data_IF_105682330517
#
_entry.id   IF_105682330517
#
_cell.length_a   1.000
_cell.length_b   1.000
_cell.length_c   1.000
_cell.angle_alpha   90.00
_cell.angle_beta   90.00
_cell.angle_gamma   90.00
#
_symmetry.space_group_name_H-M   'P 1'
#
loop_
_entity.id
_entity.type
_entity.pdbx_description
1 polymer ?
#
# COMPACT_ATOMS: atom_id res chain seq x y z
N UNK A 1 14.50 -5.69 -10.32
CA UNK A 1 14.09 -5.26 -9.45
C UNK A 1 12.83 -4.68 -9.04
N UNK A 2 12.00 -4.65 -8.47
CA UNK A 2 10.50 -3.58 -8.26
C UNK A 2 10.76 -2.35 -8.84
N UNK A 3 11.90 -1.62 -8.04
CA UNK A 3 12.35 -0.56 -8.16
C UNK A 3 12.72 -0.30 -9.66
N UNK A 4 13.09 -0.88 -10.25
CA UNK A 4 13.35 -0.90 -11.84
C UNK A 4 12.28 -0.59 -12.86
N UNK A 5 11.24 -1.56 -12.51
CA UNK A 5 10.01 -1.90 -13.21
C UNK A 5 9.34 -0.62 -12.75
N UNK A 6 9.52 0.44 -11.73
CA UNK A 6 8.87 1.40 -11.38
C UNK A 6 9.33 2.40 -11.91
N UNK A 7 10.56 2.38 -11.73
CA UNK A 7 10.92 3.61 -12.85
C UNK A 7 10.72 3.86 -14.53
N UNK A 8 10.75 2.51 -14.93
CA UNK A 8 10.19 2.28 -16.30
C UNK A 8 9.27 2.39 -16.68
N UNK A 9 8.08 2.81 -15.37
CA UNK A 9 6.64 2.88 -15.80
C UNK A 9 6.10 4.16 -15.08
N UNK A 10 6.45 5.13 -15.56
CA UNK A 10 6.02 6.74 -15.20
C UNK A 10 4.56 7.24 -15.71
N UNK A 11 3.99 6.47 -16.46
CA UNK A 11 2.30 6.79 -16.39
C UNK A 11 1.22 5.95 -15.53
N UNK A 12 2.28 5.14 -14.64
CA UNK A 12 1.14 4.26 -14.35
C UNK A 12 0.90 4.92 -12.59
N UNK A 13 -0.04 4.50 -11.79
CA UNK A 13 -0.31 5.24 -10.69
C UNK A 13 0.51 3.74 -9.44
N UNK A 14 0.93 4.93 -8.64
CA UNK A 14 1.69 3.67 -8.21
C UNK A 14 1.18 4.25 -6.53
N UNK A 15 0.59 3.67 -6.52
CA UNK A 15 0.02 3.37 -4.56
C UNK A 15 0.95 2.56 -3.45
N UNK A 16 1.90 3.38 -3.05
CA UNK A 16 2.74 2.92 -1.67
C UNK A 16 2.19 2.62 -0.43
N UNK A 17 2.70 1.52 0.71
CA UNK A 17 2.36 1.16 1.74
C UNK A 17 3.51 2.27 2.73
N UNK A 18 2.66 1.86 4.03
CA UNK A 18 3.80 3.10 4.55
C UNK A 18 5.23 2.71 4.55
N UNK A 19 5.61 1.14 4.80
CA UNK A 19 6.72 0.65 4.86
C UNK A 19 7.76 0.18 3.66
N UNK A 20 7.11 0.87 2.74
CA UNK A 20 7.53 0.72 1.43
C UNK A 20 8.24 2.43 0.85
N UNK A 21 7.53 3.45 1.89
CA UNK A 21 7.50 4.70 1.09
C UNK A 21 9.33 5.17 1.31
N UNK A 22 10.17 4.85 2.44
CA UNK A 22 11.60 5.37 2.23
C UNK A 22 12.18 4.49 1.42
N UNK A 23 11.79 3.39 0.57
CA UNK A 23 13.07 2.54 -0.47
C UNK A 23 12.38 3.45 -1.58
N UNK A 24 11.11 3.65 -2.00
CA UNK A 24 10.56 4.60 -3.08
C UNK A 24 10.98 6.15 -3.07
N UNK A 25 11.49 6.65 -1.71
CA UNK A 25 11.96 7.90 -2.00
C UNK A 25 13.75 8.03 -2.56
N UNK A 26 14.18 7.41 -1.47
CA UNK A 26 15.65 7.17 -1.66
C UNK A 26 15.99 6.65 -3.26
N UNK A 27 15.17 5.70 -3.92
CA UNK A 27 15.40 5.26 -5.24
C UNK A 27 14.96 6.75 -6.23
N UNK A 28 14.84 8.23 -5.50
CA UNK A 28 14.47 9.13 -6.58
C UNK A 28 12.97 9.05 -7.43
N UNK A 29 12.15 7.96 -6.66
CA UNK A 29 10.85 7.35 -7.30
C UNK A 29 9.26 8.64 -6.75
N UNK A 30 9.06 8.99 -7.28
CA UNK A 30 7.49 9.69 -6.98
C UNK A 30 6.60 8.71 -7.13
N UNK A 31 5.74 8.72 -5.47
CA UNK A 31 4.60 7.88 -5.18
C UNK A 31 3.38 8.94 -5.58
N UNK A 32 2.53 8.31 -5.80
CA UNK A 32 1.46 9.46 -6.08
C UNK A 32 0.07 9.19 -5.27
N UNK A 33 0.28 7.98 -4.58
CA UNK A 33 -0.62 7.60 -3.11
C UNK A 33 0.27 7.03 -2.26
N UNK A 34 0.38 7.71 -0.99
CA UNK A 34 0.67 6.48 0.18
C UNK A 34 -0.36 6.22 0.83
N UNK A 35 -0.48 4.80 1.07
CA UNK A 35 -1.34 4.86 2.31
C UNK A 35 -0.32 4.33 3.70
N UNK A 36 -0.97 5.24 4.66
CA UNK A 36 0.02 5.16 5.78
C UNK A 36 -0.63 5.12 7.62
N UNK A 37 -0.42 4.55 8.32
CA UNK A 37 -0.41 4.90 9.75
C UNK A 37 0.32 5.30 10.42
N UNK A 38 1.26 6.15 9.58
CA UNK A 38 1.90 6.98 10.05
C UNK A 38 3.26 6.14 11.22
N UNK A 39 3.54 5.18 11.20
CA UNK A 39 4.73 4.47 12.19
C UNK A 39 5.65 4.00 11.10
N UNK A 40 5.83 4.66 9.79
CA UNK A 40 6.96 4.38 9.30
C UNK A 40 7.82 5.37 9.54
N UNK A 41 8.25 5.66 8.22
CA UNK A 41 9.79 6.81 8.03
C UNK A 41 9.25 8.32 8.24
N UNK A 42 8.90 8.56 8.67
CA UNK A 42 8.60 10.38 9.18
C UNK A 42 8.88 11.27 8.38
N UNK A 43 10.47 10.83 8.16
CA UNK A 43 11.43 11.95 7.60
C UNK A 43 10.73 11.70 5.75
N UNK A 44 10.89 10.52 4.79
CA UNK A 44 9.81 10.46 3.85
C UNK A 44 9.22 10.59 3.87
N UNK A 45 7.75 10.36 4.62
CA UNK A 45 6.18 10.76 4.94
C UNK A 45 6.23 12.15 4.67
N UNK A 46 7.11 13.01 5.47
CA UNK A 46 7.02 14.20 5.29
C UNK A 46 7.87 14.40 4.19
N UNK A 47 9.10 14.34 3.42
CA UNK A 47 9.31 14.69 2.61
C UNK A 47 8.68 14.26 0.85
N UNK A 48 7.27 13.23 0.81
CA UNK A 48 6.42 13.11 -0.22
C UNK A 48 5.34 13.62 0.13
N UNK A 49 4.86 13.78 1.26
CA UNK A 49 3.62 14.66 1.73
C UNK A 49 3.51 15.87 1.33
N UNK A 50 5.00 16.70 1.58
CA UNK A 50 5.18 17.97 0.72
C UNK A 50 4.65 18.41 -0.64
N UNK A 51 4.82 17.20 -1.26
CA UNK A 51 4.65 17.27 -3.25
C UNK A 51 3.62 16.90 -3.08
N UNK A 52 2.66 16.33 -4.05
CA UNK A 52 1.64 16.60 -4.65
C UNK A 52 1.29 15.00 -4.49
N UNK A 53 1.85 14.29 -4.13
CA UNK A 53 1.31 12.92 -2.84
C UNK A 53 0.09 13.11 -2.37
N UNK A 54 -0.99 11.83 -2.96
CA UNK A 54 -1.90 11.91 -1.93
C UNK A 54 -1.67 10.94 -0.57
N UNK A 55 -1.78 11.80 0.40
CA UNK A 55 -1.43 10.91 1.82
C UNK A 55 -3.27 10.69 2.60
N UNK A 56 -3.42 8.58 1.99
CA UNK A 56 -4.21 7.98 2.62
C UNK A 56 -3.54 8.33 4.36
N UNK A 57 -4.41 8.62 4.69
CA UNK A 57 -3.92 8.52 6.48
C UNK A 57 -5.02 7.66 7.06
N UNK A 58 -4.31 6.73 7.74
CA UNK A 58 -5.37 5.61 8.68
C UNK A 58 -5.28 6.27 9.88
N UNK A 59 -6.38 6.22 10.77
CA UNK A 59 -6.65 6.67 12.06
C UNK A 59 -7.10 5.36 12.80
N UNK A 60 -6.58 4.90 13.70
CA UNK A 60 -7.27 3.27 14.15
C UNK A 60 -6.94 3.47 15.77
N UNK A 61 -6.56 4.81 16.65
CA UNK A 61 -6.56 4.41 18.08
C UNK A 61 -5.40 4.74 18.33
N UNK A 62 -4.68 3.74 18.06
CA UNK A 62 -3.03 4.02 18.52
C UNK A 62 -2.20 5.03 17.98
N UNK A 63 -2.57 5.55 16.73
CA UNK A 63 -1.51 6.69 16.14
C UNK A 63 -2.26 8.09 16.38
N UNK A 64 -2.93 8.18 17.43
CA UNK A 64 -3.48 9.84 17.95
C UNK A 64 -2.19 10.78 18.40
N UNK A 65 -1.58 10.32 18.80
CA UNK A 65 -0.21 11.19 18.77
C UNK A 65 0.10 11.63 17.89
N UNK A 66 0.27 10.78 16.60
CA UNK A 66 1.31 11.21 15.48
C UNK A 66 0.29 11.77 14.29
N UNK A 67 -1.22 12.27 14.76
CA UNK A 67 -1.73 12.27 13.98
C UNK A 67 -1.54 13.67 13.27
N UNK A 68 -1.13 14.70 14.37
CA UNK A 68 -1.04 16.00 13.97
C UNK A 68 0.10 16.23 13.03
N UNK A 69 0.95 14.86 12.35
CA UNK A 69 1.84 14.95 11.22
C UNK A 69 1.01 15.32 10.19
N UNK A 70 -0.44 15.41 9.64
CA UNK A 70 -0.89 15.47 8.65
C UNK A 70 -0.71 17.04 8.26
N UNK A 71 -0.47 17.55 9.09
CA UNK A 71 -0.38 19.15 8.93
C UNK A 71 1.09 19.62 7.84
N UNK A 72 1.57 18.45 7.85
CA UNK A 72 3.10 18.79 6.69
C UNK A 72 2.91 17.91 5.21
N UNK A 73 1.23 17.70 5.50
CA UNK A 73 0.39 17.10 3.89
C UNK A 73 0.07 18.03 3.25
N UNK A 74 0.51 18.35 2.05
CA UNK A 74 -0.41 19.22 0.95
C UNK A 74 -1.69 18.75 0.85
N UNK A 75 -1.99 17.52 0.26
CA UNK A 75 -2.94 16.76 0.05
C UNK A 75 -2.94 15.42 0.95
N UNK A 76 -4.56 15.27 1.91
CA UNK A 76 -4.44 14.07 2.89
C UNK A 76 -5.76 13.97 2.81
N UNK A 77 -6.26 12.67 2.61
CA UNK A 77 -7.60 11.77 3.26
C UNK A 77 -7.90 10.89 4.18
N UNK A 78 -8.56 11.12 5.47
CA UNK A 78 -8.23 10.84 6.56
C UNK A 78 -9.27 9.02 6.01
N UNK A 79 -8.77 8.04 6.75
CA UNK A 79 -9.73 7.15 6.69
C UNK A 79 -9.68 6.30 8.43
N UNK A 80 -10.92 5.35 7.83
CA UNK A 80 -10.86 4.41 9.73
C UNK A 80 -11.32 3.08 8.97
N UNK A 81 -11.49 2.29 10.11
CA UNK A 81 -11.81 0.90 10.06
C UNK A 81 -13.15 0.83 10.10
N UNK A 82 -14.06 1.66 11.13
CA UNK A 82 -15.18 1.37 11.34
C UNK A 82 -16.04 2.74 10.25
N UNK A 83 -17.26 2.87 10.46
CA UNK A 83 -17.90 3.33 9.98
C UNK A 83 -17.79 4.68 9.41
N UNK A 84 -17.47 5.29 8.08
CA UNK A 84 -17.57 6.47 7.79
C UNK A 84 -18.05 7.32 8.92
N UNK A 85 -17.68 8.65 9.11
CA UNK A 85 -18.02 9.81 9.35
C UNK A 85 -17.64 11.03 8.95
N UNK A 86 -18.32 11.98 8.35
CA UNK A 86 -18.21 13.02 8.24
C UNK A 86 -16.92 12.99 6.76
N UNK A 87 -15.86 13.76 6.82
CA UNK A 87 -15.37 13.47 5.78
C UNK A 87 -13.92 12.26 5.46
N UNK A 88 -13.95 11.36 6.75
CA UNK A 88 -12.87 10.21 6.95
C UNK A 88 -13.98 9.07 6.17
N UNK A 89 -12.98 8.13 5.24
CA UNK A 89 -13.57 7.26 4.75
C UNK A 89 -13.28 5.76 5.29
N UNK A 90 -14.08 4.98 4.68
CA UNK A 90 -13.71 3.38 5.23
C UNK A 90 -13.66 2.80 3.47
N UNK A 91 -12.61 2.59 2.82
CA UNK A 91 -12.35 2.00 1.70
C UNK A 91 -12.17 0.53 2.22
N UNK A 92 -11.68 -0.16 3.01
CA UNK A 92 -11.74 -1.40 3.93
C UNK A 92 -10.28 -2.14 3.82
N UNK A 93 -9.97 -3.12 3.93
CA UNK A 93 -8.00 -3.80 4.36
C UNK A 93 -8.20 -3.23 5.66
N UNK A 94 -6.82 -3.99 6.01
CA UNK A 94 -6.36 -4.22 7.44
C UNK A 94 -5.09 -3.78 7.53
N UNK A 95 -3.63 -4.00 6.46
CA UNK A 95 -2.83 -3.34 6.52
C UNK A 95 -2.64 -2.15 5.56
N UNK A 96 -1.78 -1.34 5.62
CA UNK A 96 -1.37 -0.33 4.31
C UNK A 96 -1.19 -1.11 3.05
N UNK A 97 -0.56 -2.39 3.31
CA UNK A 97 -0.25 -3.48 1.97
C UNK A 97 -1.77 -3.57 1.22
N UNK A 98 -2.48 -4.32 1.93
CA UNK A 98 -4.04 -4.94 1.56
C UNK A 98 -4.82 -3.51 1.20
N UNK A 99 -4.56 -2.22 1.81
CA UNK A 99 -5.56 -0.75 2.29
C UNK A 99 -5.09 -0.69 0.57
N UNK A 100 -3.89 -0.46 0.12
CA UNK A 100 -3.89 -0.24 -0.51
C UNK A 100 -3.94 -0.63 -2.28
N UNK A 101 -4.45 -1.69 -2.16
CA UNK A 101 -5.18 -2.68 -3.29
C UNK A 101 -6.55 -2.92 -2.80
N UNK A 102 -7.23 -2.43 -1.99
CA UNK A 102 -8.80 -2.30 -1.42
C UNK A 102 -9.11 -0.82 -2.14
N UNK A 103 -8.34 0.32 -1.77
CA UNK A 103 -8.54 1.59 -2.47
C UNK A 103 -8.31 1.19 -4.03
N UNK A 104 -7.42 0.92 -4.57
CA UNK A 104 -7.36 0.80 -6.07
C UNK A 104 -8.52 0.49 -6.76
N UNK A 105 -9.23 -1.08 -6.17
CA UNK A 105 -10.29 -1.83 -6.41
C UNK A 105 -11.82 -0.62 -6.17
N UNK A 106 -11.69 0.26 -5.33
CA UNK A 106 -12.51 1.33 -4.62
C UNK A 106 -13.02 2.38 -5.41
N UNK A 107 -11.89 2.80 -6.52
CA UNK A 107 -11.59 3.57 -7.65
C UNK A 107 -11.64 3.04 -9.48
N UNK A 108 -11.69 1.89 -9.29
CA UNK A 108 -12.79 0.71 -10.34
C UNK A 108 -11.24 0.29 -11.20
N UNK A 109 -10.00 0.51 -10.64
CA UNK A 109 -8.84 0.22 -11.40
C UNK A 109 -8.65 -0.99 -12.48
N UNK A 110 -8.49 -1.05 -13.61
CA UNK A 110 -8.72 -1.75 -14.35
C UNK A 110 -7.82 -3.26 -13.76
N UNK A 111 -6.83 -2.96 -13.53
CA UNK A 111 -5.37 -4.15 -13.21
C UNK A 111 -4.76 -3.11 -12.54
N UNK A 112 -4.47 -4.49 -10.96
CA UNK A 112 -3.88 -4.09 -10.29
C UNK A 112 -2.62 -4.86 -10.18
N UNK A 113 -1.68 -4.45 -9.61
CA UNK A 113 -0.02 -5.34 -10.06
C UNK A 113 0.46 -5.03 -8.41
N UNK A 114 0.64 -6.07 -7.37
CA UNK A 114 0.81 -6.40 -6.23
C UNK A 114 2.74 -6.33 -6.29
N UNK A 115 3.26 -5.68 -5.95
CA UNK A 115 4.95 -5.87 -5.72
C UNK A 115 5.50 -5.38 -4.35
N UNK A 116 6.34 -6.51 -4.49
CA UNK A 116 7.32 -6.28 -2.71
C UNK A 116 5.70 -6.73 -1.41
N UNK A 117 4.89 -7.55 -1.80
CA UNK A 117 3.62 -7.64 -0.62
C UNK A 117 3.71 -9.31 -0.63
N UNK A 118 4.78 -9.52 0.47
CA UNK A 118 5.52 -10.77 0.87
C UNK A 118 4.43 -11.20 2.17
N UNK A 119 3.48 -12.12 2.13
CA UNK A 119 2.63 -12.69 3.44
C UNK A 119 3.28 -13.90 4.02
N UNK A 120 4.93 -14.17 3.31
CA UNK A 120 5.52 -15.34 4.34
C UNK A 120 5.89 -15.13 5.64
N UNK A 121 7.11 -15.90 6.08
CA UNK A 121 7.25 -15.39 7.28
C UNK A 121 8.48 -14.28 7.28
N UNK A 122 8.87 -13.65 6.38
CA UNK A 122 10.14 -12.99 6.36
C UNK A 122 9.52 -11.67 6.09
N UNK A 123 10.33 -10.62 7.52
CA UNK A 123 10.14 -9.38 6.89
C UNK A 123 11.04 -8.54 6.29
N UNK A 124 10.54 -7.87 5.21
CA UNK A 124 11.23 -7.37 4.42
C UNK A 124 12.18 -5.81 5.11
N UNK A 125 13.35 -5.67 4.95
CA UNK A 125 14.08 -4.43 5.24
C UNK A 125 13.44 -3.31 5.45
N UNK A 126 12.51 -3.15 4.69
CA UNK A 126 12.00 -1.78 4.94
C UNK A 126 10.15 -1.89 5.80
N UNK A 127 10.08 -3.20 6.30
CA UNK A 127 8.89 -3.22 6.94
C UNK A 127 9.29 -3.05 8.48
N UNK A 128 8.93 -1.30 9.13
CA UNK A 128 8.98 -1.12 10.11
C UNK A 128 10.49 -1.32 10.57
N UNK A 129 11.14 0.07 11.36
CA UNK A 129 12.15 -0.44 12.02
C UNK A 129 12.72 -0.98 13.05
N UNK A 130 11.54 -1.32 13.78
CA UNK A 130 11.45 -1.91 15.22
C UNK A 130 10.27 -2.57 15.11
N UNK A 131 10.44 -4.44 14.93
CA UNK A 131 9.41 -5.31 14.93
C UNK A 131 9.26 -5.65 16.44
N UNK A 132 8.43 -5.26 17.62
CA UNK A 132 8.50 -5.64 18.87
C UNK A 132 8.28 -6.65 19.01
N UNK A 133 7.11 -7.10 18.28
CA UNK A 133 6.39 -8.76 18.28
C UNK A 133 6.31 -9.25 16.86
N UNK A 134 6.67 -9.88 16.42
CA UNK A 134 7.04 -11.14 15.28
C UNK A 134 6.16 -11.58 15.19
N UNK A 135 5.22 -12.34 16.15
CA UNK A 135 4.03 -13.09 15.80
C UNK A 135 3.09 -12.79 15.85
N UNK A 136 2.58 -11.32 16.37
CA UNK A 136 1.62 -10.54 16.11
C UNK A 136 1.67 -9.66 14.40
N UNK A 137 3.18 -9.51 14.14
CA UNK A 137 2.79 -9.00 12.82
C UNK A 137 2.53 -10.41 11.46
N UNK A 138 3.14 -11.26 12.11
CA UNK A 138 2.55 -12.34 11.15
C UNK A 138 0.92 -12.64 11.63
N UNK A 139 0.59 -12.77 12.25
CA UNK A 139 -0.88 -12.72 12.41
C UNK A 139 -1.42 -11.98 11.62
N UNK A 140 -1.12 -10.53 11.40
CA UNK A 140 -1.42 -9.31 11.11
C UNK A 140 -1.53 -9.45 9.28
N UNK A 141 0.01 -9.45 8.69
CA UNK A 141 -0.11 -10.22 7.24
C UNK A 141 -0.99 -11.47 6.83
N UNK A 142 -1.00 -12.32 7.48
CA UNK A 142 -2.29 -13.39 7.33
C UNK A 142 -3.51 -13.19 7.28
N UNK A 143 -3.91 -11.93 7.85
CA UNK A 143 -5.05 -11.49 7.65
C UNK A 143 -5.31 -10.69 6.83
N UNK A 144 -4.32 -9.69 6.12
CA UNK A 144 -4.38 -9.31 5.11
C UNK A 144 -4.53 -9.81 4.10
N UNK A 145 -3.53 -11.14 3.54
CA UNK A 145 -3.68 -12.20 2.73
C UNK A 145 -5.08 -12.92 2.10
N UNK A 146 -5.64 -13.21 3.56
CA UNK A 146 -7.28 -13.72 3.35
C UNK A 146 -8.13 -12.59 3.34
N UNK A 147 -7.91 -11.05 3.34
CA UNK A 147 -8.59 -9.99 2.93
C UNK A 147 -8.65 -9.94 1.74
N UNK A 148 -6.98 -9.66 1.16
CA UNK A 148 -7.09 -10.01 -0.77
C UNK A 148 -7.81 -11.09 -1.34
N UNK A 149 -7.50 -12.32 -0.49
CA UNK A 149 -8.51 -13.36 -1.46
C UNK A 149 -9.56 -13.20 -1.42
N UNK A 150 -10.18 -12.45 -0.46
CA UNK A 150 -11.94 -12.66 -0.29
C UNK A 150 -12.08 -11.47 -1.37
N UNK A 151 -11.49 -10.10 -1.44
CA UNK A 151 -11.38 -9.34 -2.49
C UNK A 151 -11.32 -9.93 -3.88
N UNK A 152 -10.67 -10.85 -3.88
CA UNK A 152 -10.32 -11.13 -5.43
C UNK A 152 -11.58 -11.90 -5.96
N UNK A 153 -12.30 -12.62 -4.93
CA UNK A 153 -13.50 -13.12 -5.67
C UNK A 153 -14.93 -12.16 -5.64
N UNK A 154 -14.90 -11.11 -5.38
CA UNK A 154 -15.64 -10.24 -5.59
C UNK A 154 -14.97 -8.77 -6.39
N UNK A 155 -14.07 -8.79 -6.90
CA UNK A 155 -13.27 -7.31 -7.94
C UNK A 155 -13.60 -8.01 -9.07
N UNK A 156 -13.67 -6.91 -10.15
CA UNK A 156 -13.74 -6.81 -11.10
C UNK A 156 -12.15 -6.15 -12.15
N UNK A 157 -11.49 -5.84 -11.02
CA UNK A 157 -9.67 -5.32 -11.51
C UNK A 157 -9.20 -6.92 -11.47
N UNK A 158 -8.17 -6.70 -12.72
CA UNK A 158 -7.81 -7.77 -12.72
C UNK A 158 -6.61 -7.78 -11.89
N UNK A 159 -6.54 -8.92 -10.94
CA UNK A 159 -5.87 -8.57 -9.78
C UNK A 159 -4.22 -9.86 -10.07
N UNK A 160 -2.86 -8.97 -9.93
CA UNK A 160 -1.87 -9.61 -10.00
C UNK A 160 -1.03 -10.06 -9.22
N UNK A 161 0.39 -10.82 -9.05
CA UNK A 161 0.53 -10.56 -7.79
C UNK A 161 2.39 -11.51 -7.91
N UNK A 162 3.30 -10.78 -7.69
CA UNK A 162 4.54 -11.83 -7.30
C UNK A 162 4.45 -12.84 -6.66
N UNK A 163 3.98 -12.68 -5.71
CA UNK A 163 3.86 -13.98 -4.16
C UNK A 163 2.34 -14.90 -4.60
N UNK A 164 2.32 -16.04 -4.19
CA UNK A 164 1.42 -16.61 -4.26
C UNK A 164 0.63 -16.58 -3.20
N UNK A 165 -1.33 -15.91 -3.99
CA UNK A 165 -2.09 -15.26 -3.00
C UNK A 165 -3.12 -16.16 -3.97
N UNK A 166 -4.28 -17.05 -3.17
CA UNK A 166 -5.38 -17.37 -4.38
C UNK A 166 -6.04 -16.31 -4.47
N UNK A 167 -6.78 -16.83 -5.68
CA UNK A 167 -7.34 -15.82 -6.49
C UNK A 167 -6.74 -14.36 -7.62
N UNK A 168 -5.19 -14.69 -7.14
CA UNK A 168 -5.17 -14.06 -7.92
C UNK A 168 -3.93 -14.63 -8.77
N UNK A 169 -3.64 -13.64 -9.90
CA UNK A 169 -2.74 -14.10 -10.88
C UNK A 169 -1.41 -14.28 -10.45
N UNK A 170 -0.61 -14.98 -10.71
CA UNK A 170 0.89 -15.10 -10.22
C UNK A 170 1.39 -14.76 -10.82
N UNK A 171 2.39 -13.74 -11.10
CA UNK A 171 3.23 -13.30 -12.21
C UNK A 171 4.81 -13.25 -11.37
N UNK A 172 5.61 -13.16 -12.51
CA UNK A 172 7.08 -12.83 -12.34
C UNK A 172 7.23 -11.01 -12.85
N UNK A 173 8.67 -10.90 -12.15
CA UNK A 173 8.87 -9.10 -12.66
C UNK A 173 9.21 -9.32 -14.34
N UNK A 174 9.56 -9.88 -14.57
CA UNK A 174 10.00 -10.11 -16.37
C UNK A 174 8.52 -10.15 -16.71
N UNK A 175 7.68 -10.24 -16.42
CA UNK A 175 6.16 -10.57 -17.43
C UNK A 175 5.08 -9.37 -17.28
N UNK A 176 5.65 -8.29 -15.81
CA UNK A 176 4.70 -7.14 -15.82
C UNK A 176 4.68 -6.29 -17.32
N UNK A 177 5.83 -6.31 -17.99
CA UNK A 177 5.93 -5.37 -19.39
C UNK A 177 4.34 -5.83 -20.22
N UNK A 178 4.32 -7.15 -20.01
CA UNK A 178 3.48 -7.66 -21.37
C UNK A 178 1.88 -7.24 -20.49
N UNK A 179 2.13 -7.68 -19.29
CA UNK A 179 0.43 -7.05 -17.70
C UNK A 179 -0.18 -5.61 -18.45
N UNK A 180 1.34 -4.69 -18.11
CA UNK A 180 1.14 -2.88 -18.78
C UNK A 180 0.41 -2.77 -20.41
N UNK A 181 0.98 -3.84 -20.82
CA UNK A 181 1.37 -3.57 -22.25
C UNK A 181 -0.35 -3.75 -22.79
N UNK A 182 -0.83 -4.76 -22.38
CA UNK A 182 -1.91 -4.81 -22.88
C UNK A 182 -2.96 -4.39 -22.28
N UNK A 183 -3.58 -4.01 -23.40
CA UNK A 183 -5.00 -2.84 -23.45
C UNK A 183 -6.35 -3.70 -22.71
#
# INVERSE_FOLDING_TARGET
SCISILKKYKKITKIVADGATKAIIENNLKPDIIVTDLDGDIKSLKKAGRTNTIMIVHAHGDNTEKIHLVKYFKNCVGTTQTKSVGKVHNFGGFTDGDRCVFLANHFKAKKIILLGMDFGTRIGKYSKTKVINRTLKIKKLRRGKKLLEWLAKKSESQLYSTTKIKGLTKTNLRDIDNIIKCR
#
